data_IF_214197413503
#
_entry.id   IF_214197413503
#
_cell.length_a   1.000
_cell.length_b   1.000
_cell.length_c   1.000
_cell.angle_alpha   90.00
_cell.angle_beta   90.00
_cell.angle_gamma   90.00
#
_symmetry.space_group_name_H-M   'P 1'
#
loop_
_entity.id
_entity.type
_entity.pdbx_description
1 polymer ?
#
# COMPACT_ATOMS: atom_id res chain seq x y z
N UNK A 1 -15.41 -6.69 22.55
CA UNK A 1 -13.96 -6.71 23.60
C UNK A 1 -13.16 -6.14 22.64
N UNK A 2 -12.77 -4.72 22.22
CA UNK A 2 -11.89 -4.10 21.71
C UNK A 2 -10.92 -4.10 22.59
N UNK A 3 -9.77 -4.09 22.09
CA UNK A 3 -8.48 -3.70 23.00
C UNK A 3 -7.94 -2.81 22.99
N UNK A 4 -7.97 -1.99 24.35
CA UNK A 4 -7.69 -0.63 24.39
C UNK A 4 -5.99 -0.42 24.43
N UNK A 5 -5.68 -0.25 23.23
CA UNK A 5 -3.91 -0.32 22.64
C UNK A 5 -4.34 1.97 22.92
N UNK A 6 -3.08 2.14 23.50
CA UNK A 6 -3.21 3.48 24.26
C UNK A 6 -2.50 4.36 23.36
N UNK A 7 -2.89 5.34 23.35
CA UNK A 7 -2.51 6.06 21.67
C UNK A 7 -0.40 6.35 22.01
N UNK A 8 -0.26 6.84 23.35
CA UNK A 8 0.79 6.56 23.50
C UNK A 8 1.93 5.50 22.87
N UNK A 9 1.22 4.33 23.32
CA UNK A 9 1.72 3.08 22.33
C UNK A 9 2.15 3.13 21.29
N UNK A 10 1.01 3.21 20.33
CA UNK A 10 1.41 3.56 19.07
C UNK A 10 2.09 4.73 18.31
N UNK A 11 2.84 5.87 19.29
CA UNK A 11 3.29 7.39 18.53
C UNK A 11 4.80 5.93 18.82
N UNK A 12 5.53 5.39 19.89
CA UNK A 12 6.72 4.56 19.87
C UNK A 12 6.76 3.85 18.73
N UNK A 13 5.46 3.23 17.87
CA UNK A 13 5.93 2.43 17.49
C UNK A 13 6.03 2.93 15.71
N UNK A 14 5.82 4.08 15.42
CA UNK A 14 6.24 5.12 14.40
C UNK A 14 7.73 4.73 13.96
N UNK A 15 8.54 4.69 15.34
CA UNK A 15 10.18 4.88 15.04
C UNK A 15 10.78 3.49 15.28
N UNK A 16 11.19 3.06 13.91
CA UNK A 16 11.84 1.68 13.59
C UNK A 16 13.63 1.67 13.84
N UNK A 17 13.72 0.96 14.72
CA UNK A 17 15.54 0.41 15.13
C UNK A 17 15.79 0.07 13.71
N UNK A 18 17.16 0.17 13.73
CA UNK A 18 18.53 -0.34 12.82
C UNK A 18 18.22 -1.28 12.67
N UNK A 19 17.98 -2.56 13.75
CA UNK A 19 18.18 -3.96 13.08
C UNK A 19 16.67 -4.03 12.86
N UNK A 20 15.38 -3.82 13.19
CA UNK A 20 13.70 -3.87 12.42
C UNK A 20 13.69 -3.44 11.10
N UNK A 21 14.85 -2.58 10.45
CA UNK A 21 15.43 -1.69 9.62
C UNK A 21 15.79 -2.72 9.23
N UNK A 22 17.21 -3.78 8.93
CA UNK A 22 17.63 -4.65 8.13
C UNK A 22 17.03 -5.63 8.24
N UNK A 23 16.34 -6.33 9.18
CA UNK A 23 15.35 -7.72 9.17
C UNK A 23 14.49 -6.69 7.96
N UNK A 24 13.30 -6.05 8.02
CA UNK A 24 12.85 -5.61 6.82
C UNK A 24 13.13 -5.49 5.66
N UNK A 25 14.34 -4.94 5.80
CA UNK A 25 15.25 -5.07 4.27
C UNK A 25 15.01 -6.53 3.79
N UNK A 26 15.65 -7.55 4.32
CA UNK A 26 16.00 -8.99 4.44
C UNK A 26 14.60 -9.69 3.84
N UNK A 27 13.17 -9.22 4.32
CA UNK A 27 12.20 -9.86 3.88
C UNK A 27 11.85 -8.91 2.96
N UNK A 28 12.20 -8.21 2.65
CA UNK A 28 11.49 -7.61 1.57
C UNK A 28 12.12 -8.07 -0.44
N UNK A 29 13.58 -7.94 0.23
CA UNK A 29 14.17 -8.92 -0.76
C UNK A 29 13.89 -9.83 -1.13
N UNK A 30 13.57 -10.86 0.00
CA UNK A 30 13.45 -12.42 -0.10
C UNK A 30 12.29 -12.67 -0.77
N UNK A 31 10.75 -11.64 -0.11
CA UNK A 31 9.60 -11.95 -0.67
C UNK A 31 8.59 -10.79 -1.40
N UNK A 32 9.43 -9.67 -1.75
CA UNK A 32 8.53 -8.52 -2.24
C UNK A 32 9.23 -8.15 -3.79
N UNK A 33 10.89 -8.43 -3.68
CA UNK A 33 11.87 -7.63 -4.96
C UNK A 33 11.45 -8.61 -6.18
N UNK A 34 10.89 -9.67 -6.08
CA UNK A 34 10.72 -10.22 -7.29
C UNK A 34 9.96 -10.03 -7.76
N UNK A 35 8.57 -9.63 -7.40
CA UNK A 35 7.49 -8.49 -8.39
C UNK A 35 7.33 -7.50 -8.62
N UNK A 36 8.23 -6.85 -7.49
CA UNK A 36 7.96 -5.31 -7.30
C UNK A 36 9.53 -4.76 -7.52
N UNK A 37 10.58 -5.51 -7.80
CA UNK A 37 11.82 -4.74 -8.07
C UNK A 37 12.92 -4.48 -7.23
N UNK A 38 14.48 -4.34 -7.24
CA UNK A 38 14.79 -4.17 -6.51
C UNK A 38 14.52 -2.60 -5.46
N UNK A 39 14.35 -1.88 -6.69
CA UNK A 39 14.44 -0.45 -6.92
C UNK A 39 12.75 0.26 -6.12
N UNK A 40 11.71 -1.24 -5.85
CA UNK A 40 10.53 -0.93 -6.14
C UNK A 40 9.45 -0.38 -7.04
N UNK A 41 10.37 0.15 -8.15
CA UNK A 41 9.61 0.49 -9.16
C UNK A 41 8.59 -0.08 -10.28
N UNK A 42 8.33 -1.28 -9.43
CA UNK A 42 7.21 -1.91 -10.20
C UNK A 42 8.46 -3.22 -11.43
N UNK A 43 8.06 -4.58 -11.98
CA UNK A 43 8.03 -5.31 -12.93
C UNK A 43 7.07 -6.25 -13.05
N UNK A 44 6.64 -6.93 -12.37
CA UNK A 44 5.64 -8.01 -12.64
C UNK A 44 3.88 -7.65 -12.18
N UNK A 45 4.41 -6.67 -10.85
CA UNK A 45 3.56 -6.15 -9.58
C UNK A 45 3.64 -4.73 -9.81
N UNK A 46 2.80 -4.15 -9.13
CA UNK A 46 2.75 -2.38 -9.67
C UNK A 46 3.70 -1.98 -8.08
N UNK A 47 3.94 -0.68 -8.76
CA UNK A 47 5.02 -0.10 -7.90
C UNK A 47 4.52 0.30 -6.49
N UNK A 48 5.94 -0.11 -5.48
CA UNK A 48 5.49 0.30 -3.77
C UNK A 48 6.45 1.74 -3.71
N UNK A 49 6.78 2.72 -4.56
CA UNK A 49 6.61 3.90 -4.04
C UNK A 49 6.32 4.82 -3.64
N UNK A 50 6.48 5.75 -2.42
CA UNK A 50 5.43 6.57 -1.55
C UNK A 50 4.51 7.21 -2.54
N UNK A 51 4.89 7.60 -3.40
CA UNK A 51 4.12 8.53 -4.56
C UNK A 51 3.50 7.47 -5.26
N UNK A 52 3.29 6.50 -6.01
CA UNK A 52 2.26 5.24 -6.17
C UNK A 52 1.55 4.80 -5.12
N UNK A 53 1.80 4.52 -4.27
CA UNK A 53 1.05 4.15 -2.70
C UNK A 53 0.19 4.89 -2.28
N UNK A 54 0.83 6.23 -2.25
CA UNK A 54 -0.13 7.14 -2.15
C UNK A 54 -1.34 7.62 -2.99
N UNK A 55 -0.84 7.70 -3.81
CA UNK A 55 -1.51 8.27 -5.00
C UNK A 55 -2.88 6.86 -5.51
N UNK A 56 -2.70 5.59 -5.33
CA UNK A 56 -3.48 4.72 -5.74
C UNK A 56 -3.50 3.64 -5.14
N UNK A 57 -3.71 3.58 -3.65
CA UNK A 57 -3.93 2.87 -2.68
C UNK A 57 -5.45 3.13 -2.00
N UNK A 58 -6.76 2.18 -1.97
CA UNK A 58 -7.77 2.33 -1.59
C UNK A 58 -8.09 2.74 -0.49
N UNK A 59 -7.61 2.71 0.27
CA UNK A 59 -7.32 2.67 1.82
C UNK A 59 -6.81 4.60 2.32
N UNK A 60 -6.12 4.82 1.21
CA UNK A 60 -5.15 6.51 1.34
C UNK A 60 -6.62 7.22 0.41
N UNK A 61 -7.01 6.71 -0.43
CA UNK A 61 -8.17 7.41 -1.25
C UNK A 61 -9.09 7.55 0.23
N UNK A 62 -9.86 6.20 0.90
CA UNK A 62 -10.73 6.15 1.92
C UNK A 62 -10.46 7.58 2.68
N UNK A 63 -9.24 7.33 3.20
CA UNK A 63 -8.69 8.18 4.27
C UNK A 63 -9.05 10.04 3.75
N UNK A 64 -8.22 9.83 2.93
CA UNK A 64 -8.04 11.52 2.07
C UNK A 64 -9.50 11.83 2.04
N UNK A 65 -10.55 10.69 1.28
CA UNK A 65 -12.02 10.93 1.35
C UNK A 65 -12.74 11.40 2.45
N UNK A 66 -12.43 10.85 3.75
CA UNK A 66 -12.73 11.31 4.73
C UNK A 66 -12.67 12.72 5.66
N UNK A 67 -11.22 13.28 5.00
CA UNK A 67 -10.59 14.09 4.97
C UNK A 67 -10.09 15.17 4.44
N UNK A 68 -10.86 15.44 3.22
CA UNK A 68 -10.73 16.25 1.83
C UNK A 68 -12.23 15.61 1.44
N UNK A 69 -13.69 16.24 1.40
CA UNK A 69 -14.78 15.37 0.70
C UNK A 69 -14.69 15.88 -0.56
N UNK A 70 -14.13 17.14 -0.62
CA UNK A 70 -14.66 18.18 -2.38
C UNK A 70 -13.35 17.46 -3.38
N UNK A 71 -12.77 16.75 -2.86
CA UNK A 71 -11.38 16.23 -4.13
C UNK A 71 -12.10 14.91 -4.04
N UNK A 72 -12.95 14.59 -3.00
CA UNK A 72 -13.40 13.08 -2.79
C UNK A 72 -14.30 12.60 -4.20
N UNK A 73 -14.94 13.77 -5.03
CA UNK A 73 -16.37 13.68 -5.41
C UNK A 73 -15.77 13.23 -7.57
N UNK A 74 -14.60 13.17 -7.30
CA UNK A 74 -14.01 12.54 -8.85
C UNK A 74 -12.81 10.94 -8.79
N UNK A 75 -12.67 10.26 -7.49
CA UNK A 75 -11.72 9.57 -7.20
C UNK A 75 -12.07 8.37 -7.95
N UNK A 76 -11.04 8.03 -8.81
CA UNK A 76 -12.14 6.17 -9.26
C UNK A 76 -12.00 5.54 -8.10
N UNK A 77 -13.81 4.75 -8.14
CA UNK A 77 -13.65 3.69 -7.43
C UNK A 77 -12.34 3.00 -7.29
N UNK A 78 -12.60 2.24 -6.14
CA UNK A 78 -11.78 0.99 -5.70
C UNK A 78 -11.57 0.02 -6.97
N UNK A 79 -11.19 -0.39 -7.96
CA UNK A 79 -11.45 -1.73 -9.15
C UNK A 79 -11.88 -2.22 -7.97
N UNK A 80 -13.82 -3.26 -8.23
CA UNK A 80 -14.31 -4.07 -7.83
C UNK A 80 -13.49 -5.16 -8.13
N UNK A 81 -12.85 -5.92 -7.03
CA UNK A 81 -12.41 -7.14 -7.57
C UNK A 81 -13.86 -8.19 -7.47
N UNK A 82 -14.48 -8.11 -8.80
CA UNK A 82 -15.56 -8.65 -9.05
C UNK A 82 -15.29 -10.59 -9.01
N UNK A 83 -15.90 -10.87 -7.89
CA UNK A 83 -15.22 -12.34 -7.79
C UNK A 83 -15.70 -13.15 -8.81
N UNK A 84 -14.46 -13.72 -8.91
CA UNK A 84 -14.40 -13.91 -11.17
C UNK A 84 -14.03 -13.46 -11.51
N UNK A 85 -13.56 -12.68 -11.88
CA UNK A 85 -12.93 -11.65 -13.24
C UNK A 85 -11.27 -11.77 -12.75
N UNK A 86 -10.42 -13.20 -13.11
CA UNK A 86 -9.10 -13.38 -12.97
C UNK A 86 -8.56 -12.46 -13.98
N UNK A 87 -7.02 -11.73 -13.28
CA UNK A 87 -6.41 -10.72 -12.99
C UNK A 87 -6.07 -10.38 -14.24
N UNK A 88 -6.17 -11.11 -15.02
CA UNK A 88 -4.93 -11.30 -16.85
C UNK A 88 -5.85 -9.89 -17.32
N UNK A 89 -6.73 -9.78 -17.19
CA UNK A 89 -7.26 -8.28 -18.08
C UNK A 89 -6.39 -6.92 -17.84
N UNK A 90 -5.96 -6.50 -16.57
CA UNK A 90 -5.65 -5.59 -16.03
C UNK A 90 -4.08 -5.47 -16.69
N UNK A 91 -3.29 -6.22 -17.23
CA UNK A 91 -1.67 -6.52 -17.48
C UNK A 91 -1.52 -6.62 -18.85
N UNK A 92 -2.81 -6.54 -19.70
CA UNK A 92 -2.89 -6.66 -21.24
C UNK A 92 -3.23 -5.12 -21.83
N UNK A 93 -2.76 -4.00 -21.93
CA UNK A 93 -2.58 -3.11 -23.10
C UNK A 93 -1.49 -2.06 -22.32
N UNK A 94 -0.20 -2.23 -23.19
CA UNK A 94 0.03 -1.39 -24.67
C UNK A 94 -2.00 -0.53 -24.73
#
# INVERSE_FOLDING_TARGET
MVCPVRAEELASATELTPQEIERASYLYFDRCAGCHGVLRKGATGPALTVKETSENWPGHARRHQRQNPEKARGAPASPTIEPGRETAALIKGR
#
